data_IF_871578973239
#
_entry.id   IF_871578973239
#
_cell.length_a   1.000
_cell.length_b   1.000
_cell.length_c   1.000
_cell.angle_alpha   90.00
_cell.angle_beta   90.00
_cell.angle_gamma   90.00
#
_symmetry.space_group_name_H-M   'P 1'
#
loop_
_entity.id
_entity.type
_entity.pdbx_description
1 polymer ?
#
# COMPACT_ATOMS: atom_id res chain seq x y z
N UNK A 1 2.75 -14.93 12.17
CA UNK A 1 2.81 -14.23 10.66
C UNK A 1 4.49 -14.30 10.47
N UNK A 2 5.02 -14.23 9.19
CA UNK A 2 6.41 -13.74 8.87
C UNK A 2 6.73 -12.36 8.93
N UNK A 3 7.49 -11.66 9.84
CA UNK A 3 7.85 -10.22 9.73
C UNK A 3 7.80 -9.52 8.53
N UNK A 4 7.78 -10.02 7.63
CA UNK A 4 7.57 -9.70 6.22
C UNK A 4 6.37 -9.04 5.88
N UNK A 5 5.40 -9.84 6.08
CA UNK A 5 4.46 -9.90 5.93
C UNK A 5 3.63 -8.91 6.93
N UNK A 6 3.93 -8.70 8.15
CA UNK A 6 3.41 -7.85 9.38
C UNK A 6 3.68 -6.51 8.55
N UNK A 7 5.17 -6.29 8.54
CA UNK A 7 5.95 -5.30 8.11
C UNK A 7 4.68 -5.08 6.92
N UNK A 8 4.43 -5.19 5.97
CA UNK A 8 3.90 -4.75 4.32
C UNK A 8 2.62 -4.69 4.98
N UNK A 9 1.96 -5.01 5.48
CA UNK A 9 0.32 -4.90 6.15
C UNK A 9 0.63 -3.89 7.09
N UNK A 10 1.62 -3.35 7.83
CA UNK A 10 1.46 -2.16 8.20
C UNK A 10 1.63 -1.19 7.70
N UNK A 11 2.91 -1.39 6.76
CA UNK A 11 3.10 0.11 5.88
C UNK A 11 1.93 0.06 4.77
N UNK A 12 0.80 -1.21 4.15
CA UNK A 12 -0.37 -1.10 3.42
C UNK A 12 -1.25 -0.52 4.12
N UNK A 13 -1.73 -0.66 5.62
CA UNK A 13 -2.39 0.30 6.33
C UNK A 13 -2.57 1.61 6.85
N UNK A 14 -0.85 2.00 6.82
CA UNK A 14 -0.50 4.20 6.59
C UNK A 14 -0.49 3.96 5.60
N UNK A 15 -0.16 3.42 4.25
CA UNK A 15 -0.56 4.02 2.92
C UNK A 15 -2.03 4.52 2.56
N UNK A 16 -2.80 3.45 3.52
CA UNK A 16 -4.25 3.55 2.85
C UNK A 16 -5.22 4.98 3.75
N UNK A 17 -4.47 4.85 5.30
CA UNK A 17 -4.91 5.46 6.10
C UNK A 17 -4.80 7.16 6.04
N UNK A 18 -3.26 7.67 5.53
CA UNK A 18 -2.57 8.81 5.19
C UNK A 18 -3.49 8.74 3.67
N UNK A 19 -3.38 8.24 2.69
CA UNK A 19 -4.27 8.47 1.31
C UNK A 19 -5.74 9.05 1.54
N UNK A 20 -6.17 8.13 2.53
CA UNK A 20 -7.75 8.37 2.97
C UNK A 20 -7.55 10.11 3.37
N UNK A 21 -6.70 10.20 4.38
CA UNK A 21 -6.90 11.80 5.07
C UNK A 21 -6.23 12.57 4.03
N UNK A 22 -5.44 12.67 3.40
CA UNK A 22 -4.72 13.14 2.13
C UNK A 22 -6.23 13.75 0.86
N UNK A 23 -6.90 12.72 0.51
CA UNK A 23 -8.27 12.88 -0.26
C UNK A 23 -9.51 13.60 0.43
N UNK A 24 -9.61 13.51 2.13
CA UNK A 24 -10.43 13.99 2.32
C UNK A 24 -10.25 15.78 2.29
N UNK A 25 -8.86 16.15 3.02
CA UNK A 25 -8.31 16.94 3.22
C UNK A 25 -7.81 17.99 1.35
N UNK A 26 -7.77 17.06 0.79
CA UNK A 26 -7.94 17.75 -0.86
C UNK A 26 -9.17 18.38 -1.58
N UNK A 27 -10.46 17.17 -0.72
CA UNK A 27 -11.71 17.44 -1.32
C UNK A 27 -12.36 19.01 -0.52
N UNK A 28 -11.81 18.95 0.77
CA UNK A 28 -11.95 19.84 1.84
C UNK A 28 -11.42 21.18 1.32
N UNK A 29 -10.12 21.58 0.48
CA UNK A 29 -9.54 22.41 -0.11
C UNK A 29 -10.41 22.76 -1.16
N UNK A 30 -11.18 22.03 -1.90
CA UNK A 30 -11.76 22.61 -2.91
C UNK A 30 -11.26 22.22 -4.53
N UNK A 31 -9.92 21.23 -4.44
CA UNK A 31 -9.33 21.43 -5.47
C UNK A 31 -9.26 19.50 -5.62
N UNK A 32 -10.30 18.79 -5.62
CA UNK A 32 -9.90 17.18 -5.63
C UNK A 32 -9.32 16.48 -7.13
N UNK A 33 -9.23 17.65 -7.90
CA UNK A 33 -8.90 17.37 -9.45
C UNK A 33 -7.30 17.64 -9.45
N UNK A 34 -6.78 18.02 -9.14
CA UNK A 34 -5.39 18.47 -8.58
C UNK A 34 -4.67 17.53 -8.15
N UNK A 35 -5.47 16.92 -6.55
CA UNK A 35 -4.96 15.37 -6.21
C UNK A 35 -4.96 14.75 -6.60
N UNK A 36 -5.96 14.38 -7.23
CA UNK A 36 -6.07 13.16 -8.45
C UNK A 36 -5.15 13.20 -9.04
N UNK A 37 -4.78 14.10 -10.01
CA UNK A 37 -3.48 14.54 -10.87
C UNK A 37 -2.14 14.00 -10.47
N UNK A 38 -2.20 14.08 -9.13
CA UNK A 38 -0.50 14.07 -8.62
C UNK A 38 -0.96 12.58 -8.03
N UNK A 39 -1.95 11.88 -7.77
CA UNK A 39 -1.84 10.02 -7.56
C UNK A 39 -2.09 9.58 -8.30
N UNK A 40 -2.88 9.79 -9.99
CA UNK A 40 -2.17 9.45 -11.17
C UNK A 40 -0.93 9.11 -11.97
N UNK A 41 0.09 9.77 -10.83
CA UNK A 41 1.45 10.05 -11.60
C UNK A 41 2.12 8.79 -12.12
N UNK A 42 2.70 8.29 -13.11
CA UNK A 42 3.59 7.60 -13.04
C UNK A 42 4.44 6.50 -11.94
N UNK A 43 5.27 7.26 -10.97
CA UNK A 43 5.76 6.75 -10.45
C UNK A 43 5.13 6.20 -8.82
N UNK A 44 3.86 7.09 -8.69
CA UNK A 44 2.88 6.27 -7.97
C UNK A 44 2.13 4.82 -8.14
N UNK A 45 2.14 5.09 -9.84
CA UNK A 45 1.21 3.78 -10.41
C UNK A 45 2.65 2.76 -10.28
N UNK A 46 3.95 3.16 -10.24
CA UNK A 46 4.95 1.83 -10.66
C UNK A 46 5.26 1.34 -8.71
N UNK A 47 4.78 2.10 -7.94
CA UNK A 47 4.74 1.73 -6.17
C UNK A 47 3.49 0.99 -5.81
N UNK A 48 2.16 1.41 -5.99
CA UNK A 48 1.50 0.62 -5.99
C UNK A 48 1.16 -0.79 -6.54
N UNK A 49 1.87 -0.60 -8.00
CA UNK A 49 1.84 -2.35 -8.84
C UNK A 49 3.02 -2.45 -8.25
N UNK A 50 4.49 -2.23 -7.70
CA UNK A 50 5.12 -3.15 -6.72
C UNK A 50 4.35 -3.58 -5.45
N UNK A 51 3.92 -2.76 -5.07
CA UNK A 51 3.46 -3.55 -3.89
C UNK A 51 2.03 -4.61 -4.29
N UNK A 52 1.43 -4.37 -5.35
CA UNK A 52 0.26 -5.49 -5.40
C UNK A 52 0.94 -6.34 -5.56
N UNK A 53 2.19 -6.47 -6.39
CA UNK A 53 3.24 -7.71 -6.75
C UNK A 53 3.80 -8.33 -5.62
N UNK A 54 4.49 -7.36 -4.69
CA UNK A 54 5.03 -8.05 -3.78
C UNK A 54 3.91 -8.50 -2.63
N UNK A 55 3.14 -8.24 -2.58
CA UNK A 55 1.86 -8.63 -1.47
C UNK A 55 1.55 -10.19 -2.14
N UNK A 56 1.10 -10.46 -3.37
CA UNK A 56 0.52 -11.86 -4.02
C UNK A 56 1.81 -12.54 -3.91
N UNK A 57 3.04 -11.99 -4.74
CA UNK A 57 4.25 -13.42 -4.26
C UNK A 57 4.20 -13.51 -3.09
N UNK A 58 3.84 -12.77 -1.65
CA UNK A 58 4.53 -12.98 -0.23
C UNK A 58 2.87 -13.90 0.44
N UNK A 59 1.76 -13.86 -0.16
CA UNK A 59 0.95 -14.60 -0.01
C UNK A 59 0.83 -15.98 -0.40
N UNK A 60 1.56 -16.00 -1.54
CA UNK A 60 1.36 -17.49 -2.53
C UNK A 60 2.85 -18.13 -1.44
N UNK A 61 3.95 -17.21 -0.73
CA UNK A 61 4.42 -17.97 -0.33
C UNK A 61 4.53 -18.89 0.89
N UNK A 62 5.10 -20.44 1.07
CA UNK A 62 4.66 -20.59 2.38
C UNK A 62 5.55 -20.00 3.59
N UNK A 63 5.03 -20.21 4.93
CA UNK A 63 5.35 -19.17 6.02
C UNK A 63 6.13 -20.51 6.27
N UNK A 64 7.92 -19.93 6.20
CA UNK A 64 8.89 -21.12 6.53
C UNK A 64 8.85 -20.48 7.95
N UNK A 65 7.80 -20.43 8.89
CA UNK A 65 8.09 -20.62 10.73
C UNK A 65 8.45 -22.16 10.73
N UNK A 66 9.15 -22.13 11.22
CA UNK A 66 9.75 -23.73 11.19
C UNK A 66 8.77 -24.95 12.19
N UNK A 67 7.94 -24.89 11.78
CA UNK A 67 7.16 -26.25 12.06
C UNK A 67 8.46 -27.46 11.61
N UNK A 68 9.54 -27.75 11.93
CA UNK A 68 10.00 -29.23 11.72
C UNK A 68 9.37 -29.93 13.18
N UNK A 69 8.15 -30.67 13.02
CA UNK A 69 7.78 -31.41 13.62
C UNK A 69 6.86 -32.20 12.23
#
# INVERSE_FOLDING_TARGET
>A
MNRIRLALAIISAMLLAFGYLASQWARFQGDPVAYSAKVDSQPIIGLALLFFLGGIILGYLPNQNGDAK
#
